data_IF_078739635018
#
_entry.id   IF_078739635018
#
_cell.length_a   1.000
_cell.length_b   1.000
_cell.length_c   1.000
_cell.angle_alpha   90.00
_cell.angle_beta   90.00
_cell.angle_gamma   90.00
#
_symmetry.space_group_name_H-M   'P 1'
#
loop_
_entity.id
_entity.type
_entity.pdbx_description
1 polymer ?
#
# COMPACT_ATOMS: atom_id res chain seq x y z
N UNK A 1 19.99 19.51 -10.88
CA UNK A 1 19.32 18.36 -10.87
C UNK A 1 18.62 17.77 -9.60
N UNK A 2 17.08 18.79 -9.43
CA UNK A 2 16.85 18.17 -8.50
C UNK A 2 15.91 17.14 -8.41
N UNK A 3 16.44 15.99 -7.12
CA UNK A 3 15.38 15.19 -6.79
C UNK A 3 13.85 16.33 -6.37
N UNK A 4 12.76 16.08 -7.44
CA UNK A 4 11.64 17.05 -6.66
C UNK A 4 10.73 15.83 -5.96
N UNK A 5 11.18 16.56 -4.83
CA UNK A 5 10.07 15.82 -3.79
C UNK A 5 8.37 16.04 -4.42
N UNK A 6 7.68 14.60 -4.91
CA UNK A 6 6.43 14.41 -5.46
C UNK A 6 5.75 14.70 -3.76
N UNK A 7 5.20 15.50 -4.27
CA UNK A 7 3.89 15.79 -3.36
C UNK A 7 3.06 15.08 -3.01
N UNK A 8 2.55 14.62 -1.12
CA UNK A 8 1.87 13.55 -0.53
C UNK A 8 0.62 12.52 -1.38
N UNK A 9 0.15 13.21 -1.67
CA UNK A 9 -0.82 13.44 -2.94
C UNK A 9 -0.38 12.41 -4.21
N UNK A 10 0.75 12.85 -4.53
CA UNK A 10 1.05 12.42 -6.15
C UNK A 10 2.06 10.77 -5.80
N UNK A 11 2.34 10.98 -4.66
CA UNK A 11 2.88 9.96 -4.32
C UNK A 11 1.56 8.44 -3.67
N UNK A 12 0.49 9.28 -3.02
CA UNK A 12 -0.56 8.26 -2.87
C UNK A 12 -1.33 8.11 -4.36
N UNK A 13 -1.36 8.75 -4.89
CA UNK A 13 -2.25 8.58 -6.40
C UNK A 13 -1.10 7.67 -7.55
N UNK A 14 -0.12 7.77 -7.08
CA UNK A 14 1.05 6.31 -8.20
C UNK A 14 0.77 5.53 -7.29
N UNK A 15 0.15 5.22 -6.01
CA UNK A 15 0.29 3.86 -5.69
C UNK A 15 -1.04 3.01 -6.07
N UNK A 16 -1.85 3.70 -6.50
CA UNK A 16 -3.30 2.94 -6.87
C UNK A 16 -3.14 2.95 -8.70
N UNK A 17 -2.02 3.56 -8.91
CA UNK A 17 -2.02 3.09 -10.83
C UNK A 17 -2.37 1.37 -10.91
N UNK A 18 -3.03 1.11 -11.76
CA UNK A 18 -3.61 -0.24 -12.01
C UNK A 18 -2.33 -1.29 -12.47
N UNK A 19 -1.22 -0.71 -13.07
CA UNK A 19 0.34 -1.07 -13.38
C UNK A 19 1.23 -1.61 -12.24
N UNK A 20 0.97 -0.34 -11.18
CA UNK A 20 2.13 -0.53 -9.56
C UNK A 20 1.18 -1.51 -8.89
N UNK A 21 -0.54 -1.74 -8.96
CA UNK A 21 -0.92 -2.60 -7.99
C UNK A 21 -0.86 -3.94 -9.07
N UNK A 22 -0.52 -4.22 -9.63
CA UNK A 22 -0.72 -5.74 -10.11
C UNK A 22 0.93 -6.28 -9.91
N UNK A 23 1.87 -5.26 -9.69
CA UNK A 23 3.41 -5.93 -9.56
C UNK A 23 3.55 -6.01 -8.07
N UNK A 24 2.05 -5.51 -7.39
CA UNK A 24 2.46 -6.39 -5.89
C UNK A 24 2.73 -7.67 -5.52
N UNK A 25 2.76 -8.41 -4.33
CA UNK A 25 2.15 -9.73 -3.88
C UNK A 25 1.35 -10.47 -4.59
N UNK A 26 0.32 -10.03 -3.88
CA UNK A 26 -1.38 -10.25 -3.84
C UNK A 26 -2.14 -9.14 -4.56
N UNK A 27 -2.52 -9.30 -5.69
CA UNK A 27 -3.57 -9.00 -6.60
C UNK A 27 -4.41 -9.69 -7.22
N UNK A 28 -6.26 -8.91 -6.79
CA UNK A 28 -6.92 -9.62 -7.04
C UNK A 28 -7.69 -8.71 -8.27
N UNK A 29 -8.71 -8.75 -8.73
CA UNK A 29 -9.58 -8.22 -9.39
C UNK A 29 -11.22 -8.62 -10.17
N UNK A 30 -12.06 -7.78 -9.91
CA UNK A 30 -13.50 -8.20 -9.61
C UNK A 30 -13.99 -7.37 -10.74
N UNK A 31 -15.35 -8.35 -11.13
CA UNK A 31 -16.81 -7.22 -11.33
C UNK A 31 -17.88 -7.43 -10.98
N UNK A 32 -18.57 -5.78 -10.54
CA UNK A 32 -19.25 -6.09 -9.60
C UNK A 32 -20.36 -4.67 -9.75
N UNK A 33 -22.14 -4.74 -10.43
CA UNK A 33 -22.99 -4.05 -10.38
C UNK A 33 -23.43 -4.12 -8.57
N UNK A 34 -23.57 -2.73 -8.38
CA UNK A 34 -23.20 -2.65 -7.47
C UNK A 34 -25.08 -1.18 -7.85
N UNK A 35 -25.52 -1.28 -6.55
CA UNK A 35 -26.64 -0.13 -6.66
C UNK A 35 -26.35 1.36 -5.69
N UNK A 36 -25.28 1.37 -4.63
CA UNK A 36 -24.55 2.49 -4.48
C UNK A 36 -23.12 2.38 -4.26
N UNK A 37 -22.49 2.95 -5.01
CA UNK A 37 -21.01 3.10 -4.57
C UNK A 37 -20.49 3.24 -3.04
N UNK A 38 -21.17 4.24 -2.45
CA UNK A 38 -20.96 4.84 -1.36
C UNK A 38 -21.43 3.83 -0.44
N UNK A 39 -22.14 3.12 -0.37
CA UNK A 39 -22.18 1.35 0.51
C UNK A 39 -21.39 0.47 -0.28
N UNK A 40 -20.60 0.40 -1.22
CA UNK A 40 -19.41 -0.55 -1.38
C UNK A 40 -18.17 0.09 -0.55
N UNK A 41 -18.21 1.51 -0.90
CA UNK A 41 -16.85 1.65 -0.38
C UNK A 41 -16.86 1.59 1.33
N UNK A 42 -18.27 2.01 2.08
CA UNK A 42 -18.41 1.72 3.02
C UNK A 42 -18.39 0.38 3.86
N UNK A 43 -19.33 -0.54 3.04
CA UNK A 43 -18.94 -2.38 3.39
C UNK A 43 -17.21 -2.20 3.30
N UNK A 44 -16.40 -2.13 2.13
CA UNK A 44 -15.06 -2.83 1.97
C UNK A 44 -14.35 -1.68 3.48
N UNK A 45 -14.92 -0.51 3.82
CA UNK A 45 -14.30 -0.32 4.89
C UNK A 45 -14.67 -1.23 6.38
N UNK A 46 -16.15 -1.97 6.36
CA UNK A 46 -16.35 -2.56 7.77
C UNK A 46 -15.48 -3.67 7.62
N UNK A 47 -15.27 -3.83 6.38
CA UNK A 47 -14.96 -5.66 6.18
C UNK A 47 -13.59 -5.43 6.68
N UNK A 48 -12.22 -4.44 6.44
CA UNK A 48 -10.93 -4.15 6.84
C UNK A 48 -10.98 -3.58 8.21
N UNK A 49 -11.62 -2.90 8.63
CA UNK A 49 -12.30 -2.79 10.18
C UNK A 49 -12.25 -3.52 10.79
N UNK A 50 -12.83 -4.73 10.35
CA UNK A 50 -13.66 -6.44 10.75
C UNK A 50 -12.22 -7.23 11.31
N UNK A 51 -11.25 -7.14 10.24
CA UNK A 51 -9.79 -7.46 10.15
C UNK A 51 -8.79 -6.70 10.57
N UNK A 52 -8.98 -6.08 11.79
CA UNK A 52 -8.37 -4.81 12.40
C UNK A 52 -7.07 -4.07 11.48
N UNK A 53 -7.33 -3.84 10.10
CA UNK A 53 -7.09 -3.03 9.61
C UNK A 53 -7.55 -1.63 9.75
N UNK A 54 -6.68 -0.57 9.76
CA UNK A 54 -6.36 0.90 9.80
C UNK A 54 -6.68 1.37 8.41
N UNK A 55 -7.70 2.49 8.08
CA UNK A 55 -7.84 2.85 6.79
C UNK A 55 -7.87 4.17 7.17
N UNK A 56 -5.82 4.63 6.52
CA UNK A 56 -6.01 6.13 6.63
C UNK A 56 -6.06 7.26 5.85
N UNK A 57 -5.66 6.20 4.32
CA UNK A 57 -7.06 6.83 3.10
C UNK A 57 -8.78 6.49 2.72
N UNK A 58 -9.28 7.15 2.82
CA UNK A 58 -10.66 6.40 2.55
C UNK A 58 -11.58 7.52 1.42
N UNK A 59 -11.25 7.77 0.03
CA UNK A 59 -11.69 9.24 -0.79
C UNK A 59 -12.50 8.68 -1.71
N UNK A 60 -13.24 8.94 -2.62
CA UNK A 60 -14.60 8.81 -3.54
C UNK A 60 -14.46 10.42 -4.03
N UNK A 61 -14.30 9.82 -5.52
CA UNK A 61 -13.97 10.83 -6.19
C UNK A 61 -15.40 10.76 -7.25
N UNK A 62 -16.32 11.54 -7.40
CA UNK A 62 -17.39 11.85 -8.10
C UNK A 62 -16.82 12.30 -9.34
N UNK A 63 -16.70 12.53 -11.01
CA UNK A 63 -16.15 13.32 -11.41
C UNK A 63 -17.12 14.52 -12.14
N UNK A 64 -17.09 15.81 -11.57
CA UNK A 64 -18.31 16.66 -12.03
C UNK A 64 -17.93 17.08 -13.38
N UNK A 65 -19.29 17.29 -14.00
CA UNK A 65 -19.23 17.29 -15.66
C UNK A 65 -17.70 18.43 -16.09
N UNK A 66 -17.41 17.74 -16.86
CA UNK A 66 -16.33 17.84 -17.69
C UNK A 66 -16.88 18.07 -19.28
N UNK A 67 -17.23 19.16 -20.02
CA UNK A 67 -17.61 18.88 -21.30
C UNK A 67 -16.95 18.05 -22.48
N UNK A 68 -15.79 17.79 -21.68
CA UNK A 68 -14.50 17.50 -22.43
C UNK A 68 -14.86 15.65 -22.98
N UNK A 69 -15.78 15.13 -21.57
CA UNK A 69 -16.34 13.60 -21.11
C UNK A 69 -17.68 13.39 -21.75
N UNK A 70 -18.64 13.90 -21.86
CA UNK A 70 -19.78 14.48 -22.71
C UNK A 70 -19.52 13.67 -23.92
N UNK A 71 -19.04 13.84 -24.36
CA UNK A 71 -18.54 13.08 -25.90
C UNK A 71 -18.33 11.77 -25.52
N UNK A 72 -17.69 11.14 -24.66
CA UNK A 72 -17.22 9.41 -24.58
C UNK A 72 -18.96 9.17 -23.77
N UNK A 73 -19.30 9.61 -23.08
CA UNK A 73 -20.08 8.59 -22.44
C UNK A 73 -21.57 9.84 -22.73
N UNK A 74 -22.29 9.26 -23.60
CA UNK A 74 -23.34 9.85 -24.36
C UNK A 74 -24.14 10.76 -23.49
N UNK A 75 -24.48 11.83 -23.31
CA UNK A 75 -25.77 12.69 -23.03
C UNK A 75 -25.72 12.33 -21.48
N UNK A 76 -24.78 13.20 -20.33
CA UNK A 76 -25.50 13.29 -19.16
C UNK A 76 -25.23 12.68 -18.00
N UNK A 77 -25.94 11.25 -18.73
CA UNK A 77 -26.26 9.75 -17.83
C UNK A 77 -25.62 9.11 -16.90
N UNK A 78 -24.44 9.12 -17.52
CA UNK A 78 -23.31 8.15 -16.80
C UNK A 78 -22.54 8.83 -16.36
N UNK A 79 -22.22 9.16 -14.65
CA UNK A 79 -21.30 9.49 -14.26
C UNK A 79 -19.69 8.66 -13.99
N UNK A 80 -18.62 9.06 -14.31
CA UNK A 80 -17.19 8.10 -14.06
C UNK A 80 -17.31 8.58 -12.21
N UNK A 81 -16.65 7.30 -11.54
CA UNK A 81 -16.58 7.21 -9.99
C UNK A 81 -15.29 6.55 -9.86
N UNK A 82 -14.36 7.35 -8.90
CA UNK A 82 -13.19 6.65 -8.70
C UNK A 82 -13.35 6.59 -7.01
N UNK A 83 -12.88 5.27 -6.30
CA UNK A 83 -12.59 5.31 -4.97
C UNK A 83 -11.61 4.79 -4.71
N UNK A 84 -10.42 5.22 -3.49
CA UNK A 84 -9.53 4.85 -3.31
C UNK A 84 -9.64 4.27 -1.90
N UNK A 85 -8.90 3.34 -1.02
CA UNK A 85 -9.04 2.78 0.17
C UNK A 85 -7.45 2.34 0.45
N UNK A 86 -6.93 2.61 1.45
CA UNK A 86 -5.46 2.66 1.61
C UNK A 86 -5.58 1.75 3.40
N UNK A 87 -5.15 0.56 3.73
CA UNK A 87 -5.49 -0.20 4.98
C UNK A 87 -4.02 -0.45 4.80
N UNK A 88 -3.99 -0.41 6.25
CA UNK A 88 -2.64 -0.97 7.28
C UNK A 88 -3.08 -1.64 8.30
N UNK A 89 -2.01 -2.62 8.54
CA UNK A 89 -2.11 -3.08 9.89
C UNK A 89 -0.95 -3.75 10.70
N UNK A 90 -0.77 -3.58 11.71
CA UNK A 90 0.49 -3.75 12.21
C UNK A 90 0.80 -4.78 13.41
N UNK A 91 1.92 -6.10 12.96
CA UNK A 91 1.84 -7.33 13.65
C UNK A 91 2.77 -7.01 14.55
N UNK A 92 2.98 -7.18 15.63
CA UNK A 92 4.17 -7.65 16.43
C UNK A 92 4.87 -8.82 16.18
N UNK A 93 6.15 -9.25 15.85
CA UNK A 93 6.69 -10.47 15.85
C UNK A 93 7.99 -10.34 16.17
N UNK A 94 8.77 -11.51 16.87
CA UNK A 94 10.15 -11.57 17.56
C UNK A 94 10.14 -10.56 18.38
N UNK A 95 11.84 -10.50 18.86
CA UNK A 95 12.55 -9.44 19.38
C UNK A 95 12.81 -8.39 18.13
N UNK A 96 13.16 -7.01 18.06
CA UNK A 96 13.77 -6.18 17.32
C UNK A 96 14.76 -6.61 17.08
N UNK A 97 16.05 -6.65 18.14
CA UNK A 97 17.47 -7.23 18.02
C UNK A 97 17.65 -8.52 18.02
N UNK A 98 17.14 -9.65 17.32
CA UNK A 98 17.20 -10.70 17.30
C UNK A 98 18.74 -11.62 17.67
N UNK A 99 19.45 -10.72 17.18
CA UNK A 99 21.04 -10.94 17.33
C UNK A 99 21.34 -10.50 18.79
N UNK A 100 21.00 -9.68 19.26
CA UNK A 100 21.98 -8.64 20.03
C UNK A 100 21.23 -9.27 21.14
N UNK A 101 19.98 -9.54 21.61
CA UNK A 101 19.43 -10.20 23.01
C UNK A 101 20.31 -11.30 23.33
N UNK A 102 20.12 -12.34 22.58
CA UNK A 102 20.70 -13.49 22.86
C UNK A 102 22.24 -13.42 22.63
N UNK A 103 23.21 -12.49 21.91
CA UNK A 103 24.76 -12.49 22.50
C UNK A 103 24.94 -11.94 23.92
N UNK A 104 23.85 -11.38 24.51
CA UNK A 104 23.86 -10.30 25.70
C UNK A 104 23.03 -11.70 26.69
N UNK A 105 22.57 -12.53 25.96
CA UNK A 105 22.03 -13.84 27.06
C UNK A 105 23.42 -14.55 27.17
N UNK A 106 23.43 -14.83 25.96
CA UNK A 106 24.37 -16.36 26.50
C UNK A 106 26.08 -15.67 27.06
N UNK A 107 26.25 -14.16 27.15
CA UNK A 107 27.62 -13.84 27.52
C UNK A 107 27.27 -13.32 29.09
N UNK A 108 25.73 -13.09 29.09
CA UNK A 108 25.38 -12.93 30.70
C UNK A 108 25.37 -14.31 31.42
N UNK A 109 24.64 -15.51 30.70
CA UNK A 109 24.56 -17.16 31.22
C UNK A 109 26.88 -17.37 31.65
N UNK A 110 27.32 -17.14 30.67
CA UNK A 110 28.91 -17.45 31.08
C UNK A 110 29.46 -16.81 31.72
N UNK A 111 29.16 -15.82 32.10
CA UNK A 111 29.84 -14.26 33.28
C UNK A 111 28.98 -15.12 34.26
N UNK A 112 27.94 -15.51 35.03
CA UNK A 112 27.72 -16.34 36.03
C UNK A 112 28.10 -17.44 36.44
N UNK A 113 28.25 -18.41 34.71
CA UNK A 113 28.94 -19.74 35.00
C UNK A 113 30.42 -19.41 35.88
N UNK A 114 30.96 -18.60 35.32
CA UNK A 114 32.74 -18.38 35.69
C UNK A 114 32.16 -17.60 37.15
N UNK A 115 31.26 -16.96 37.52
CA UNK A 115 31.61 -16.36 39.07
C UNK A 115 31.34 -17.33 39.80
N UNK A 116 29.99 -17.91 39.40
CA UNK A 116 29.39 -19.17 40.15
C UNK A 116 30.54 -20.80 40.47
N UNK A 117 31.00 -20.98 39.35
CA UNK A 117 31.99 -22.04 39.23
C UNK A 117 33.18 -21.52 39.39
N UNK A 118 34.31 -20.81 40.16
CA UNK A 118 35.95 -20.52 39.60
C UNK A 118 36.45 -21.67 39.76
N UNK A 119 36.30 -22.94 39.60
CA UNK A 119 37.22 -23.99 39.09
C UNK A 119 37.40 -23.99 37.85
N UNK A 120 36.59 -23.35 37.24
CA UNK A 120 36.08 -23.47 35.88
C UNK A 120 37.56 -22.58 35.13
N UNK A 121 37.78 -21.63 36.53
CA UNK A 121 38.69 -20.70 35.75
C UNK A 121 40.19 -21.18 36.33
N UNK A 122 40.61 -21.85 37.19
CA UNK A 122 41.68 -22.37 37.50
C UNK A 122 42.41 -23.24 36.79
N UNK A 123 41.08 -23.43 35.87
CA UNK A 123 42.33 -24.40 34.46
C UNK A 123 43.05 -23.65 33.53
N UNK A 124 42.54 -22.31 33.82
CA UNK A 124 42.99 -21.32 32.61
C UNK A 124 43.58 -20.18 33.04
N UNK A 125 43.73 -20.02 34.31
CA UNK A 125 44.01 -18.61 34.63
C UNK A 125 45.22 -18.92 35.85
N UNK A 126 46.35 -18.35 36.13
CA UNK A 126 47.30 -18.79 37.31
C UNK A 126 46.71 -18.08 38.71
N UNK A 127 47.20 -18.83 39.48
CA UNK A 127 46.72 -18.56 41.19
C UNK A 127 46.37 -17.34 41.31
N UNK A 128 47.66 -16.89 40.90
CA UNK A 128 48.14 -15.05 41.19
C UNK A 128 46.97 -14.36 40.81
N UNK A 129 46.99 -14.38 38.85
CA UNK A 129 45.60 -13.62 38.89
C UNK A 129 44.20 -13.67 39.09
N UNK A 130 43.71 -14.99 39.91
CA UNK A 130 42.50 -15.49 40.02
C UNK A 130 42.36 -14.82 41.74
N UNK A 131 43.32 -15.02 42.55
CA UNK A 131 43.46 -13.96 43.39
C UNK A 131 43.16 -12.31 43.30
N UNK A 132 43.52 -11.99 42.50
CA UNK A 132 43.03 -10.58 42.15
C UNK A 132 41.97 -9.74 41.72
N UNK A 133 40.99 -11.18 41.27
CA UNK A 133 39.93 -11.28 40.78
C UNK A 133 38.69 -11.05 41.51
N UNK A 134 38.16 -10.10 41.19
CA UNK A 134 36.94 -10.17 42.38
C UNK A 134 35.33 -10.98 41.32
N UNK A 135 35.38 -11.91 41.96
CA UNK A 135 34.22 -12.93 41.57
C UNK A 135 32.91 -12.45 41.27
N UNK A 136 32.71 -11.26 42.72
CA UNK A 136 31.46 -10.61 42.76
C UNK A 136 31.36 -9.95 41.15
N UNK A 137 32.31 -9.44 40.57
CA UNK A 137 31.88 -8.33 39.51
C UNK A 137 31.49 -9.21 37.68
N UNK A 138 31.45 -10.34 38.04
CA UNK A 138 31.13 -11.69 37.61
C UNK A 138 29.83 -12.19 37.56
N UNK A 139 29.65 -12.24 38.55
CA UNK A 139 27.99 -12.34 38.96
C UNK A 139 27.18 -11.18 38.79
N UNK A 140 27.65 -9.73 39.48
CA UNK A 140 26.66 -8.50 39.12
C UNK A 140 26.83 -8.03 37.31
N UNK A 141 28.06 -8.12 36.82
CA UNK A 141 28.25 -8.61 35.17
C UNK A 141 27.14 -9.12 34.09
N UNK A 142 27.15 -10.13 34.83
CA UNK A 142 26.21 -11.82 34.29
C UNK A 142 24.49 -11.11 34.68
N UNK A 143 24.25 -10.72 36.24
CA UNK A 143 22.77 -10.18 35.79
C UNK A 143 22.78 -8.95 35.31
N UNK A 144 23.49 -8.37 35.24
CA UNK A 144 23.03 -6.83 34.32
C UNK A 144 23.33 -7.10 33.14
N UNK A 145 24.09 -7.98 32.45
CA UNK A 145 23.67 -8.84 31.00
C UNK A 145 22.18 -9.08 30.32
N UNK A 146 21.86 -10.34 31.41
CA UNK A 146 20.71 -11.02 31.24
C UNK A 146 19.97 -10.06 31.49
N UNK A 147 19.77 -9.01 32.22
CA UNK A 147 18.61 -7.97 32.83
C UNK A 147 18.25 -7.06 30.90
N UNK A 148 19.64 -7.12 30.51
CA UNK A 148 19.47 -6.21 29.08
C UNK A 148 19.13 -6.72 28.14
N UNK A 149 19.30 -7.97 28.11
CA UNK A 149 19.14 -9.03 27.03
C UNK A 149 17.56 -9.31 27.24
N UNK A 150 17.32 -9.57 28.02
CA UNK A 150 15.25 -9.23 28.34
C UNK A 150 14.76 -8.27 28.08
N UNK A 151 15.46 -7.10 28.57
CA UNK A 151 14.58 -5.65 28.33
C UNK A 151 14.53 -5.56 26.58
N UNK A 152 15.63 -6.18 26.15
CA UNK A 152 16.11 -6.08 24.21
C UNK A 152 14.83 -7.40 23.66
N UNK A 153 14.63 -7.94 24.48
CA UNK A 153 13.96 -9.57 24.05
C UNK A 153 12.27 -8.33 23.88
N UNK A 154 12.04 -7.95 24.85
CA UNK A 154 10.83 -7.33 24.98
C UNK A 154 10.29 -6.27 24.29
N UNK A 155 11.47 -5.99 23.90
CA UNK A 155 11.52 -4.53 22.50
C UNK A 155 10.96 -5.90 21.17
N UNK A 156 9.31 -5.71 21.05
CA UNK A 156 8.65 -6.64 19.75
C UNK A 156 9.40 -6.04 18.48
N UNK A 157 9.56 -6.65 17.52
CA UNK A 157 9.95 -5.96 16.30
C UNK A 157 7.69 -5.64 15.65
N UNK A 158 8.27 -4.67 14.86
CA UNK A 158 6.38 -4.71 14.17
C UNK A 158 6.63 -4.57 12.92
N UNK A 159 5.83 -5.50 12.19
CA UNK A 159 5.75 -5.71 10.96
C UNK A 159 4.33 -5.03 10.08
N UNK A 160 4.70 -4.34 8.95
CA UNK A 160 3.25 -3.82 8.80
C UNK A 160 3.12 -4.23 7.09
N UNK A 161 1.64 -4.74 7.24
CA UNK A 161 0.92 -5.20 5.97
C UNK A 161 -0.19 -4.74 5.59
N UNK A 162 -0.18 -4.30 4.14
CA UNK A 162 -0.97 -2.78 3.48
C UNK A 162 -2.11 -3.61 2.76
N UNK A 163 -2.91 -3.23 2.46
CA UNK A 163 -4.20 -3.10 1.64
C UNK A 163 -4.28 -2.29 0.72
N UNK A 164 -4.66 -2.41 -0.56
CA UNK A 164 -5.06 -1.16 -1.73
C UNK A 164 -6.00 -1.57 -2.45
N UNK A 165 -7.14 -1.03 -2.31
CA UNK A 165 -8.20 -1.33 -2.34
C UNK A 165 -8.58 0.18 -3.69
N UNK A 166 -8.60 -0.20 -4.95
CA UNK A 166 -9.41 0.79 -6.19
C UNK A 166 -10.94 0.35 -6.43
N UNK A 167 -11.51 0.99 -6.04
CA UNK A 167 -12.75 1.04 -7.01
C UNK A 167 -12.95 2.05 -8.11
N UNK A 168 -13.09 1.68 -9.35
CA UNK A 168 -13.78 2.21 -10.73
C UNK A 168 -14.48 1.54 -11.21
N UNK A 169 -15.57 2.72 -11.58
CA UNK A 169 -16.76 2.78 -12.50
C UNK A 169 -17.40 3.42 -12.89
N UNK A 170 -18.58 3.43 -13.80
CA UNK A 170 -19.22 4.08 -14.40
C UNK A 170 -20.99 4.04 -13.06
N UNK A 171 -21.50 5.08 -12.91
CA UNK A 171 -22.84 5.39 -12.49
C UNK A 171 -23.91 5.96 -13.41
N UNK A 172 -24.89 4.74 -13.20
CA UNK A 172 -26.07 5.49 -13.87
C UNK A 172 -27.30 5.99 -13.22
N UNK A 173 -27.51 7.07 -13.96
CA UNK A 173 -28.43 7.77 -12.65
C UNK A 173 -29.85 7.34 -13.27
N UNK A 174 -30.00 7.47 -13.78
CA UNK A 174 -31.61 6.49 -14.11
C UNK A 174 -31.97 5.31 -13.17
N UNK A 175 -31.45 4.15 -13.38
CA UNK A 175 -31.30 3.02 -12.91
C UNK A 175 -30.83 3.02 -11.67
N UNK A 176 -30.21 4.00 -10.97
CA UNK A 176 -29.70 4.47 -9.94
C UNK A 176 -28.70 3.16 -9.63
N UNK A 177 -27.64 2.32 -10.44
CA UNK A 177 -26.48 1.72 -10.33
C UNK A 177 -25.24 1.72 -11.21
N UNK A 178 -24.40 1.14 -10.40
CA UNK A 178 -23.14 1.41 -10.85
C UNK A 178 -22.39 -0.29 -11.11
N UNK A 179 -21.95 -0.05 -12.47
CA UNK A 179 -21.00 -1.12 -12.75
C UNK A 179 -19.48 -0.53 -12.50
N UNK A 180 -18.80 -1.34 -11.78
CA UNK A 180 -17.79 -1.34 -10.54
C UNK A 180 -17.01 -2.27 -11.11
N UNK A 181 -15.43 -1.92 -11.40
CA UNK A 181 -14.06 -3.06 -11.25
C UNK A 181 -13.56 -2.21 -10.14
N UNK A 182 -13.24 -3.38 -9.53
CA UNK A 182 -13.03 -3.65 -8.14
C UNK A 182 -11.57 -4.42 -7.93
N UNK A 183 -10.22 -3.47 -7.71
CA UNK A 183 -8.53 -3.91 -7.45
C UNK A 183 -8.36 -3.98 -6.29
N UNK A 184 -8.06 -5.23 -5.89
CA UNK A 184 -7.40 -4.83 -5.19
C UNK A 184 -5.83 -5.66 -4.45
N UNK A 185 -5.13 -4.93 -4.21
CA UNK A 185 -3.76 -5.23 -3.96
C UNK A 185 -3.01 -5.33 -2.58
N UNK A 186 -2.20 -6.27 -2.32
CA UNK A 186 -1.52 -6.43 -0.82
C UNK A 186 0.04 -6.74 -0.98
N UNK A 187 0.37 -6.16 -0.13
CA UNK A 187 2.11 -6.14 0.29
C UNK A 187 2.57 -6.17 2.00
N UNK A 188 3.73 -6.74 2.22
CA UNK A 188 4.03 -6.75 3.47
C UNK A 188 5.48 -5.80 3.23
N UNK A 189 5.79 -5.01 4.29
CA UNK A 189 7.09 -4.18 4.50
C UNK A 189 8.16 -4.82 4.17
N UNK A 190 8.42 -6.17 4.78
CA UNK A 190 9.45 -7.20 5.10
C UNK A 190 9.30 -8.50 4.29
N UNK A 191 10.34 -8.97 4.54
CA UNK A 191 10.11 -10.79 4.11
C UNK A 191 9.70 -11.76 5.37
N UNK A 192 8.51 -11.29 5.36
CA UNK A 192 7.95 -12.36 6.37
C UNK A 192 6.68 -13.25 6.22
N UNK A 193 7.32 -14.38 6.13
CA UNK A 193 6.30 -15.17 5.63
C UNK A 193 4.93 -15.42 6.27
N UNK A 194 4.76 -15.50 7.67
CA UNK A 194 3.66 -15.50 8.62
C UNK A 194 2.99 -14.11 8.66
N UNK A 195 3.53 -12.91 8.22
CA UNK A 195 2.28 -11.63 8.54
C UNK A 195 2.33 -12.02 6.53
N UNK A 196 3.17 -12.74 5.57
CA UNK A 196 2.26 -12.92 4.44
C UNK A 196 1.48 -13.75 4.05
N UNK A 197 1.55 -14.98 5.09
CA UNK A 197 0.27 -15.67 5.14
C UNK A 197 -0.67 -15.53 5.64
N UNK A 198 -0.86 -14.51 6.67
CA UNK A 198 -1.59 -13.57 7.40
C UNK A 198 -2.71 -12.71 6.40
N UNK A 199 -1.99 -11.66 5.45
CA UNK A 199 -2.62 -10.94 4.59
C UNK A 199 -2.74 -11.87 3.34
N UNK A 200 -2.68 -13.20 3.24
CA UNK A 200 -3.52 -13.51 2.16
C UNK A 200 -4.57 -14.32 2.46
N UNK A 201 -4.61 -14.48 3.91
CA UNK A 201 -5.88 -15.07 4.03
C UNK A 201 -7.00 -13.65 4.46
N UNK A 202 -6.51 -12.49 4.77
CA UNK A 202 -6.92 -11.15 5.31
C UNK A 202 -7.61 -10.76 3.41
N UNK A 203 -6.91 -10.91 2.83
CA UNK A 203 -7.18 -10.16 0.97
C UNK A 203 -8.13 -11.17 0.82
N UNK A 204 -8.02 -12.53 1.18
CA UNK A 204 -8.99 -13.88 0.59
C UNK A 204 -10.35 -13.37 0.91
N UNK A 205 -10.17 -13.48 2.45
CA UNK A 205 -11.47 -13.06 2.71
C UNK A 205 -12.38 -11.74 2.57
N UNK A 206 -11.61 -10.68 2.26
CA UNK A 206 -12.16 -9.39 1.78
C UNK A 206 -12.55 -9.74 0.16
N UNK A 207 -11.97 -10.37 -0.65
CA UNK A 207 -12.67 -10.50 -1.89
C UNK A 207 -13.65 -11.55 -1.91
N UNK A 208 -13.68 -12.33 -1.20
CA UNK A 208 -14.63 -13.55 -0.90
C UNK A 208 -16.11 -12.50 -0.15
N UNK A 209 -15.74 -12.27 0.55
CA UNK A 209 -17.13 -10.92 0.91
C UNK A 209 -17.76 -9.75 -0.26
N UNK A 210 -16.37 -9.58 -0.96
CA UNK A 210 -17.20 -8.49 -1.73
C UNK A 210 -17.89 -9.08 -2.88
N UNK A 211 -16.96 -10.65 -3.60
CA UNK A 211 -17.71 -11.36 -4.68
C UNK A 211 -18.96 -11.80 -4.00
N UNK A 212 -19.39 -12.91 -2.77
CA UNK A 212 -20.74 -13.04 -2.38
C UNK A 212 -21.64 -12.10 -1.97
N UNK A 213 -21.59 -10.49 -1.63
CA UNK A 213 -22.33 -9.69 -1.57
C UNK A 213 -22.67 -9.09 -3.12
N UNK A 214 -21.52 -8.66 -4.18
CA UNK A 214 -21.91 -7.68 -5.26
C UNK A 214 -21.74 -8.80 -6.41
N UNK A 215 -21.28 -9.85 -6.39
CA UNK A 215 -21.20 -10.73 -8.06
C UNK A 215 -22.38 -11.92 -7.10
N UNK A 216 -23.41 -11.47 -7.71
CA UNK A 216 -24.43 -12.64 -8.14
C UNK A 216 -23.84 -13.96 -9.30
N UNK A 217 -23.67 -15.07 -9.47
CA UNK A 217 -23.27 -15.95 -10.10
C UNK A 217 -23.80 -15.38 -11.88
N UNK A 218 -23.06 -15.14 -12.54
CA UNK A 218 -23.43 -14.89 -14.12
C UNK A 218 -24.85 -15.95 -14.53
N UNK A 219 -25.49 -15.11 -14.64
CA UNK A 219 -26.25 -15.28 -15.75
C UNK A 219 -25.62 -14.43 -17.10
N UNK A 220 -25.58 -14.67 -18.01
CA UNK A 220 -24.62 -14.54 -19.31
C UNK A 220 -25.48 -13.15 -19.93
N UNK A 221 -25.15 -11.87 -19.16
CA UNK A 221 -25.01 -10.71 -19.87
C UNK A 221 -24.35 -10.16 -21.15
N UNK A 222 -24.89 -10.18 -22.26
CA UNK A 222 -24.22 -9.92 -23.27
C UNK A 222 -23.71 -8.80 -22.91
N UNK A 223 -22.57 -8.39 -23.65
CA UNK A 223 -22.32 -7.07 -23.51
C UNK A 223 -23.12 -6.00 -24.12
N UNK A 224 -23.75 -4.80 -23.59
CA UNK A 224 -24.43 -4.24 -23.83
C UNK A 224 -23.69 -2.51 -24.66
N UNK A 225 -22.39 -2.99 -24.57
CA UNK A 225 -21.66 -2.44 -25.73
C UNK A 225 -20.84 -2.48 -26.81
N UNK A 226 -21.33 -2.87 -28.10
CA UNK A 226 -20.63 -3.19 -29.07
C UNK A 226 -20.26 -1.71 -29.79
N UNK A 227 -18.84 -1.56 -28.93
CA UNK A 227 -17.98 -0.38 -29.87
C UNK A 227 -17.65 -0.92 -31.52
N UNK A 228 -18.36 -0.10 -32.40
CA UNK A 228 -18.25 -0.55 -33.52
C UNK A 228 -16.79 0.30 -34.19
N UNK A 229 -15.50 -0.79 -34.62
CA UNK A 229 -14.18 -0.38 -34.89
C UNK A 229 -13.98 0.47 -35.75
N UNK A 230 -13.59 1.72 -34.87
CA UNK A 230 -12.81 2.49 -36.10
C UNK A 230 -11.74 3.07 -35.12
N UNK A 231 -10.52 2.58 -34.73
CA UNK A 231 -9.46 2.59 -33.97
C UNK A 231 -9.95 2.07 -32.72
N UNK A 232 -8.98 1.38 -32.03
CA UNK A 232 -8.84 1.18 -30.25
C UNK A 232 -9.00 2.81 -29.46
N UNK A 233 -10.47 2.60 -29.18
CA UNK A 233 -10.15 4.09 -28.39
C UNK A 233 -9.17 4.22 -27.34
N UNK A 234 -8.29 2.52 -26.40
CA UNK A 234 -7.42 2.45 -25.39
C UNK A 234 -5.88 3.41 -26.30
N UNK A 235 -6.01 2.91 -27.48
CA UNK A 235 -4.57 3.82 -28.31
C UNK A 235 -4.64 5.17 -28.50
N UNK A 236 -5.81 6.00 -28.76
CA UNK A 236 -6.22 7.49 -28.78
C UNK A 236 -5.80 7.60 -27.08
N UNK A 237 -6.48 7.27 -25.91
CA UNK A 237 -6.10 7.51 -24.84
C UNK A 237 -4.61 7.48 -24.36
N UNK A 238 -4.27 6.11 -24.90
CA UNK A 238 -2.81 5.54 -24.34
C UNK A 238 -2.11 7.59 -24.82
N UNK A 239 -2.18 7.50 -26.17
CA UNK A 239 -1.41 8.74 -27.31
C UNK A 239 -1.56 10.47 -26.60
N UNK A 240 -2.94 10.15 -26.19
CA UNK A 240 -3.23 11.59 -25.66
C UNK A 240 -2.56 11.88 -23.99
N UNK A 241 -2.59 10.93 -23.22
CA UNK A 241 -1.35 10.62 -22.01
C UNK A 241 -0.27 10.68 -22.13
N UNK A 242 0.45 10.17 -23.40
CA UNK A 242 1.88 10.51 -23.93
C UNK A 242 2.23 11.69 -24.19
N UNK A 243 1.19 12.29 -24.68
CA UNK A 243 0.88 13.82 -25.28
C UNK A 243 1.44 14.80 -24.20
N UNK A 244 0.26 14.25 -22.94
CA UNK A 244 0.32 15.50 -21.95
C UNK A 244 1.91 15.27 -20.99
N UNK A 245 1.98 14.20 -21.51
CA UNK A 245 3.03 13.86 -20.60
C UNK A 245 4.31 14.58 -21.05
N UNK A 246 4.46 14.47 -22.73
CA UNK A 246 5.36 15.57 -22.88
C UNK A 246 4.90 17.14 -22.69
N UNK A 247 4.06 17.22 -22.67
CA UNK A 247 3.34 18.88 -22.50
C UNK A 247 4.28 19.53 -21.25
N UNK A 248 3.93 18.30 -20.08
CA UNK A 248 4.37 18.42 -18.89
C UNK A 248 6.04 18.59 -18.39
N UNK A 249 6.44 17.59 -19.22
CA UNK A 249 8.26 17.93 -19.69
C UNK A 249 8.72 18.84 -20.16
N UNK A 250 8.19 19.29 -21.52
CA UNK A 250 8.38 20.55 -21.88
C UNK A 250 7.64 22.27 -20.75
N UNK A 251 7.05 21.83 -20.28
CA UNK A 251 6.73 23.22 -19.38
C UNK A 251 7.83 23.09 -18.47
N UNK A 252 8.16 21.94 -17.39
CA UNK A 252 9.17 21.75 -17.06
C UNK A 252 10.50 22.20 -17.77
N UNK A 253 11.04 22.26 -18.54
CA UNK A 253 12.46 22.38 -19.40
C UNK A 253 11.86 24.10 -19.09
N UNK A 254 10.61 24.50 -19.70
CA UNK A 254 10.42 26.08 -20.10
C UNK A 254 10.60 26.72 -18.72
N UNK A 255 10.65 26.63 -17.61
CA UNK A 255 10.58 26.90 -16.23
C UNK A 255 12.09 26.59 -15.92
N UNK A 256 12.68 25.73 -16.39
CA UNK A 256 14.27 25.66 -15.88
C UNK A 256 14.59 26.65 -16.66
N UNK A 257 14.31 27.40 -17.93
CA UNK A 257 15.15 28.09 -18.67
C UNK A 257 14.61 29.42 -18.55
N UNK A 258 13.98 29.92 -17.12
CA UNK A 258 13.05 30.74 -17.31
C UNK A 258 12.25 31.80 -17.68
N UNK A 259 11.95 30.64 -18.50
CA UNK A 259 10.60 31.65 -19.29
C UNK A 259 9.39 31.47 -19.54
N UNK A 260 9.03 31.31 -18.16
CA UNK A 260 7.81 31.14 -17.37
C UNK A 260 7.74 31.29 -15.96
N UNK A 261 6.53 32.15 -15.65
CA UNK A 261 6.50 32.44 -14.13
C UNK A 261 5.95 31.55 -13.38
N UNK A 262 6.54 31.20 -12.21
CA UNK A 262 6.32 30.17 -11.46
C UNK A 262 4.57 30.24 -11.26
N UNK A 263 4.01 30.56 -11.09
CA UNK A 263 2.63 30.97 -10.81
C UNK A 263 2.15 30.41 -11.97
N UNK A 264 2.26 30.46 -13.39
CA UNK A 264 1.88 30.40 -14.51
C UNK A 264 2.07 28.93 -14.66
N UNK A 265 3.16 28.76 -14.20
CA UNK A 265 3.56 27.35 -14.47
C UNK A 265 3.26 26.40 -13.64
N UNK A 266 2.78 26.53 -12.32
CA UNK A 266 2.08 25.91 -10.68
C UNK A 266 0.52 25.58 -11.62
N UNK A 267 -0.16 26.43 -11.98
CA UNK A 267 -1.56 26.33 -13.12
C UNK A 267 -1.50 25.92 -13.54
N UNK A 268 -0.64 26.05 -14.79
CA UNK A 268 -0.39 24.70 -16.27
C UNK A 268 -0.29 23.39 -15.48
N UNK A 269 1.02 22.86 -15.15
CA UNK A 269 0.94 21.99 -14.37
C UNK A 269 -0.33 21.18 -13.92
N UNK A 270 -0.82 21.96 -12.75
CA UNK A 270 -1.81 21.14 -12.11
C UNK A 270 -3.21 20.76 -13.37
N UNK A 271 -3.04 22.14 -14.05
CA UNK A 271 -4.44 21.55 -14.77
C UNK A 271 -4.00 20.29 -16.35
N UNK A 272 -3.27 20.26 -16.57
CA UNK A 272 -2.18 19.01 -16.96
C UNK A 272 -2.15 17.64 -16.29
N UNK A 273 -2.31 17.80 -15.14
CA UNK A 273 -1.97 16.88 -14.36
C UNK A 273 -3.30 16.08 -14.02
N UNK A 274 -4.62 17.20 -13.43
CA UNK A 274 -5.56 16.97 -13.26
C UNK A 274 -6.47 16.33 -15.40
N UNK A 275 -5.94 16.50 -15.94
CA UNK A 275 -6.34 16.22 -17.37
C UNK A 275 -5.50 14.63 -17.86
N UNK A 276 -4.51 14.84 -17.49
CA UNK A 276 -3.87 13.30 -17.50
C UNK A 276 -4.67 11.92 -16.20
N UNK A 277 -4.62 12.55 -15.19
CA UNK A 277 -5.81 11.85 -14.52
C UNK A 277 -7.10 11.30 -14.97
N UNK A 278 -7.62 12.31 -15.79
CA UNK A 278 -8.78 11.95 -15.98
C UNK A 278 -8.92 10.66 -17.36
N UNK A 279 -7.71 10.86 -17.98
CA UNK A 279 -7.37 9.94 -19.39
C UNK A 279 -7.01 8.63 -18.46
N UNK A 280 -6.15 8.21 -17.69
CA UNK A 280 -6.26 7.68 -16.87
C UNK A 280 -7.27 6.64 -16.51
N UNK A 281 -8.02 7.38 -16.04
CA UNK A 281 -9.66 6.90 -15.71
C UNK A 281 -10.46 6.07 -16.67
N UNK A 282 -10.38 7.06 -17.36
CA UNK A 282 -10.73 6.29 -19.02
C UNK A 282 -10.38 5.26 -19.58
N UNK A 283 -8.96 5.06 -19.46
CA UNK A 283 -8.19 3.76 -19.74
C UNK A 283 -8.83 2.49 -19.34
N UNK A 284 -8.61 2.73 -17.63
CA UNK A 284 -8.84 1.89 -16.63
C UNK A 284 -10.62 1.38 -16.93
N UNK A 285 -11.40 2.66 -17.19
CA UNK A 285 -12.99 1.93 -17.52
C UNK A 285 -12.65 1.52 -19.07
N UNK A 286 -12.39 1.47 -19.90
CA UNK A 286 -12.30 0.61 -20.92
C UNK A 286 -11.92 -0.86 -20.87
N UNK A 287 -11.48 -1.11 -19.87
CA UNK A 287 -11.08 -2.39 -19.60
C UNK A 287 -12.21 -3.16 -18.12
N UNK A 288 -13.05 -2.62 -18.33
CA UNK A 288 -14.49 -3.25 -17.48
C UNK A 288 -15.34 -3.81 -18.83
#
# INVERSE_FOLDING_TARGET
>A
MFWKKKLLVEKYEDEFKTSNMRNRKLFYDLFARVGDPEELKTYSSQILDALDYKAPLIELTKFEESTELEGVFLGGRLKPIKGIIKAIKEIKRGSKFPILWKTLAIIGIILLILGGFPQILQSVLSPATLAKLNLRYFLYGGAVLLLLGILLYLIKERVRMYIWLKLVGVYDIESKKADMRIVIAGDVDKKDMDAFSRLEEDVSELYNELARKYVKKKEEEKPLIVVKKKESPEAKIISAIKEIENKITSLDSKLAEGKIKENAWKEARESLKRKKEKLEILLDLLKI
#
